data_IF_540720470223
#
_entry.id   IF_540720470223
#
_cell.length_a   1.000
_cell.length_b   1.000
_cell.length_c   1.000
_cell.angle_alpha   90.00
_cell.angle_beta   90.00
_cell.angle_gamma   90.00
#
_symmetry.space_group_name_H-M   'P 1'
#
loop_
_entity.id
_entity.type
_entity.pdbx_description
1 polymer ?
#
# COMPACT_ATOMS: atom_id res chain seq x y z
N UNK A 1 -9.80 8.18 13.43
CA UNK A 1 -8.49 8.68 13.70
C UNK A 1 -8.34 9.37 14.96
N UNK A 2 -7.47 8.64 16.39
CA UNK A 2 -7.26 9.33 17.17
C UNK A 2 -6.33 10.59 16.92
N UNK A 3 -6.30 11.38 17.69
CA UNK A 3 -6.00 12.94 17.97
C UNK A 3 -6.24 14.02 16.36
N UNK A 4 -7.20 13.35 15.38
CA UNK A 4 -7.07 13.78 14.48
C UNK A 4 -6.18 13.91 13.39
N UNK A 5 -5.12 12.93 13.78
CA UNK A 5 -3.92 12.29 12.80
C UNK A 5 -4.27 11.19 12.01
N UNK A 6 -3.56 11.46 10.71
CA UNK A 6 -4.02 10.28 9.85
C UNK A 6 -3.55 8.64 10.14
N UNK A 7 -4.14 7.73 10.21
CA UNK A 7 -3.43 6.29 10.09
C UNK A 7 -3.38 5.61 8.76
N UNK A 8 -2.06 5.01 8.79
CA UNK A 8 -2.70 4.22 7.53
C UNK A 8 -2.13 2.31 7.84
N UNK A 9 -2.76 2.03 7.36
CA UNK A 9 -2.88 0.51 7.30
C UNK A 9 -1.36 -0.22 6.53
N UNK A 10 -0.36 -0.81 7.36
CA UNK A 10 0.22 -1.59 6.48
C UNK A 10 0.76 -3.12 6.89
N UNK A 11 0.94 -3.58 6.30
CA UNK A 11 1.12 -5.22 6.04
C UNK A 11 2.40 -6.06 6.14
N UNK A 12 2.42 -6.95 6.68
CA UNK A 12 3.57 -8.18 6.60
C UNK A 12 3.11 -9.07 5.99
N UNK A 13 4.20 -9.25 4.68
CA UNK A 13 4.01 -10.25 3.75
C UNK A 13 4.20 -11.68 4.53
N UNK A 14 3.72 -12.81 4.30
CA UNK A 14 3.81 -13.99 4.66
C UNK A 14 5.30 -14.32 4.62
N UNK A 15 5.90 -14.60 5.82
CA UNK A 15 7.26 -15.23 5.91
C UNK A 15 8.11 -14.23 5.93
N UNK A 16 7.66 -13.35 5.74
CA UNK A 16 8.71 -11.78 6.07
C UNK A 16 8.10 -10.83 7.08
N UNK A 17 9.41 -10.84 7.93
CA UNK A 17 9.54 -9.64 9.13
C UNK A 17 9.18 -8.04 8.53
N UNK A 18 8.60 -7.59 7.38
CA UNK A 18 8.77 -6.53 6.44
C UNK A 18 7.48 -5.96 6.86
N UNK A 19 7.25 -4.71 7.24
CA UNK A 19 6.21 -3.64 6.72
C UNK A 19 5.95 -3.05 5.70
N UNK A 20 5.46 -3.40 5.15
CA UNK A 20 5.27 -2.88 3.51
C UNK A 20 3.87 -2.43 2.89
N UNK A 21 3.36 -1.48 1.93
CA UNK A 21 2.42 -1.14 1.39
C UNK A 21 1.56 -2.44 0.91
N UNK A 22 0.39 -2.40 0.82
CA UNK A 22 -0.72 -2.90 -0.34
C UNK A 22 -0.32 -2.87 -1.48
N UNK A 23 0.18 -3.65 -2.09
CA UNK A 23 0.15 -3.66 -3.51
C UNK A 23 0.21 -5.23 -4.24
N UNK A 24 0.05 -5.42 -5.73
CA UNK A 24 -0.43 -6.44 -6.23
C UNK A 24 -0.40 -6.24 -7.63
N UNK A 25 -0.48 -7.22 -8.74
CA UNK A 25 -0.62 -7.16 -10.30
C UNK A 25 -1.96 -6.80 -10.65
N UNK A 26 -1.60 -6.04 -11.49
CA UNK A 26 -3.07 -5.60 -12.43
C UNK A 26 -3.49 -6.43 -13.41
N UNK A 27 -4.93 -7.32 -12.87
CA UNK A 27 -5.23 -8.24 -13.82
C UNK A 27 -6.18 -7.99 -15.32
N UNK A 28 -6.14 -8.81 -16.31
CA UNK A 28 -6.10 -8.30 -17.50
C UNK A 28 -7.97 -7.53 -17.58
N UNK A 29 -7.48 -6.67 -18.08
CA UNK A 29 -8.73 -5.49 -18.70
C UNK A 29 -9.28 -5.11 -17.38
N UNK A 30 -8.78 -4.90 -16.13
CA UNK A 30 -8.88 -4.41 -14.77
C UNK A 30 -8.25 -2.90 -14.87
N UNK A 31 -9.12 -1.70 -14.59
CA UNK A 31 -7.90 -0.87 -14.37
C UNK A 31 -7.17 -0.68 -13.60
N UNK A 32 -6.32 0.46 -12.97
CA UNK A 32 -5.31 0.40 -12.32
C UNK A 32 -6.05 0.97 -10.92
N UNK A 33 -6.79 1.15 -10.92
CA UNK A 33 -7.33 2.09 -9.87
C UNK A 33 -8.37 1.01 -9.46
N UNK A 34 -9.01 0.32 -9.67
CA UNK A 34 -10.36 -1.67 -9.45
C UNK A 34 -8.96 -2.35 -9.17
N UNK A 35 -7.76 -2.09 -9.79
CA UNK A 35 -6.43 -3.30 -8.91
C UNK A 35 -6.28 -2.86 -7.48
N UNK A 36 -5.54 -1.26 -7.61
CA UNK A 36 -5.57 -0.78 -6.00
C UNK A 36 -6.17 -1.17 -5.08
N UNK A 37 -7.71 -1.14 -5.33
CA UNK A 37 -8.91 -0.96 -4.88
C UNK A 37 -9.42 -2.80 -4.45
N UNK A 38 -9.07 -3.48 -5.05
CA UNK A 38 -9.25 -5.28 -4.81
C UNK A 38 -7.70 -5.54 -4.08
N UNK A 39 -6.43 -5.11 -4.51
CA UNK A 39 -5.29 -5.43 -3.79
C UNK A 39 -5.45 -5.32 -2.32
N UNK A 40 -5.87 -3.99 -1.88
CA UNK A 40 -5.84 -3.13 -1.21
C UNK A 40 -6.90 -4.30 0.34
N UNK A 41 -8.36 -4.46 -0.49
CA UNK A 41 -9.00 -5.56 0.49
C UNK A 41 -8.53 -6.94 0.73
N UNK A 42 -8.07 -7.32 -0.74
CA UNK A 42 -7.41 -8.75 -0.06
C UNK A 42 -6.19 -8.84 0.60
N UNK A 43 -5.44 -8.02 0.48
CA UNK A 43 -3.99 -8.14 1.46
C UNK A 43 -4.26 -7.41 2.74
N UNK A 44 -5.69 -6.15 2.97
CA UNK A 44 -5.81 -5.73 4.51
C UNK A 44 -7.00 -6.34 5.17
N UNK A 45 -8.16 -6.71 3.84
CA UNK A 45 -9.79 -6.71 4.83
C UNK A 45 -9.91 -5.76 4.64
N UNK A 46 -9.88 -4.44 4.40
CA UNK A 46 -10.29 -3.22 4.39
C UNK A 46 -10.84 -2.35 3.19
N UNK A 47 -11.70 -2.51 3.09
CA UNK A 47 -11.91 -1.57 1.77
C UNK A 47 -12.40 0.10 2.12
N UNK A 48 -11.97 0.34 0.70
CA UNK A 48 -11.67 2.03 0.34
C UNK A 48 -11.77 2.40 -0.50
N UNK A 49 -12.34 3.84 -0.87
CA UNK A 49 -12.74 4.69 -2.04
C UNK A 49 -11.40 5.60 -2.65
N UNK A 50 -11.15 5.65 -3.48
CA UNK A 50 -10.03 6.16 -4.18
C UNK A 50 -9.91 7.89 -4.25
N UNK A 51 -9.05 8.20 -3.32
CA UNK A 51 -9.08 9.96 -3.33
C UNK A 51 -7.92 10.12 -4.18
N UNK A 52 -7.33 9.61 -4.74
CA UNK A 52 -6.05 10.50 -5.51
C UNK A 52 -5.01 9.45 -6.18
N UNK A 53 -4.16 9.77 -7.23
CA UNK A 53 -3.15 9.00 -7.27
C UNK A 53 -2.05 9.36 -6.46
N UNK A 54 -0.89 8.95 -5.82
CA UNK A 54 0.44 8.95 -5.19
C UNK A 54 1.31 9.43 -6.22
N UNK A 55 1.97 8.48 -6.55
CA UNK A 55 3.16 8.32 -7.42
C UNK A 55 3.42 7.18 -8.38
N UNK A 56 4.33 6.97 -8.70
CA UNK A 56 4.68 5.35 -9.25
C UNK A 56 6.25 4.95 -8.94
N UNK A 57 6.47 3.82 -8.68
CA UNK A 57 7.53 4.06 -8.20
C UNK A 57 8.14 2.38 -9.30
N UNK A 58 9.43 2.27 -9.72
CA UNK A 58 10.07 1.15 -10.53
C UNK A 58 11.29 0.49 -9.57
N UNK A 59 11.02 -0.55 -9.91
CA UNK A 59 12.41 -1.32 -9.14
C UNK A 59 12.68 -2.20 -9.99
N UNK A 60 14.10 -3.21 -9.83
CA UNK A 60 13.98 -4.39 -9.99
C UNK A 60 14.81 -5.24 -9.33
N UNK A 61 14.42 -6.92 -9.74
CA UNK A 61 15.52 -7.63 -8.39
C UNK A 61 15.53 -8.90 -9.59
N UNK A 62 16.03 -9.56 -9.20
CA UNK A 62 16.93 -10.98 -10.15
C UNK A 62 16.05 -12.07 -9.48
N UNK A 63 15.61 -12.62 -10.54
CA UNK A 63 14.41 -13.73 -10.04
C UNK A 63 15.65 -15.35 -9.92
N UNK A 64 16.50 -15.88 -8.55
CA UNK A 64 17.71 -17.22 -8.75
C UNK A 64 16.56 -17.81 -8.68
N UNK A 65 15.81 -18.47 -8.68
CA UNK A 65 14.62 -19.47 -8.43
C UNK A 65 14.24 -19.57 -9.38
N UNK A 66 14.07 -18.71 -10.58
CA UNK A 66 13.91 -18.69 -11.95
C UNK A 66 14.72 -19.65 -13.17
N UNK A 67 14.94 -20.60 -13.62
CA UNK A 67 15.75 -21.47 -14.65
C UNK A 67 15.41 -21.15 -16.27
N UNK A 68 16.09 -20.58 -17.19
CA UNK A 68 17.72 -19.66 -16.70
C UNK A 68 16.88 -18.49 -15.19
N UNK A 69 18.41 -18.14 -14.59
CA UNK A 69 17.82 -16.94 -13.76
C UNK A 69 17.56 -15.39 -14.79
N UNK A 70 16.36 -14.77 -14.53
CA UNK A 70 16.11 -13.56 -15.01
C UNK A 70 15.62 -12.49 -14.22
N UNK A 71 15.89 -11.51 -14.72
CA UNK A 71 15.73 -10.20 -14.32
C UNK A 71 14.56 -9.46 -14.41
N UNK A 72 13.47 -9.35 -13.01
CA UNK A 72 12.47 -8.84 -13.22
C UNK A 72 12.41 -7.09 -13.25
N UNK A 73 11.93 -6.82 -14.20
CA UNK A 73 11.18 -5.24 -13.79
C UNK A 73 9.59 -4.85 -13.30
N UNK A 74 9.92 -4.20 -12.02
CA UNK A 74 7.82 -3.80 -11.48
C UNK A 74 7.91 -2.49 -11.55
N UNK A 75 6.71 -1.74 -12.40
CA UNK A 75 6.05 -0.19 -12.14
C UNK A 75 4.75 -0.55 -11.51
N UNK A 76 4.91 0.01 -10.03
CA UNK A 76 3.56 -0.08 -9.06
C UNK A 76 3.29 1.24 -9.27
N UNK A 77 2.07 1.14 -9.18
CA UNK A 77 1.25 2.71 -8.84
C UNK A 77 0.49 2.96 -8.35
N UNK A 78 1.09 3.90 -7.22
CA UNK A 78 0.25 3.71 -5.60
C UNK A 78 -0.64 4.92 -5.53
N UNK A 79 -2.39 4.89 -4.90
CA UNK A 79 -3.27 5.42 -5.12
C UNK A 79 -3.69 5.78 -3.19
N UNK A 80 -4.17 7.11 -3.19
CA UNK A 80 -4.53 6.48 -2.09
C UNK A 80 -5.77 6.46 -1.72
N UNK A 81 -6.41 5.72 -0.64
CA UNK A 81 -7.52 5.02 -0.26
C UNK A 81 -8.07 5.57 1.05
N UNK A 82 -9.32 6.13 0.70
CA UNK A 82 -10.11 6.74 2.42
C UNK A 82 -10.60 5.25 2.56
N UNK A 83 -10.31 4.73 4.06
CA UNK A 83 -11.04 3.95 4.53
C UNK A 83 -12.49 4.00 4.88
N UNK A 84 -13.37 2.92 4.44
CA UNK A 84 -14.79 2.82 4.08
C UNK A 84 -15.17 1.74 5.14
N UNK A 85 -14.74 0.51 5.23
CA UNK A 85 -15.27 -0.35 6.18
C UNK A 85 -14.31 -1.76 6.03
N UNK A 86 -14.32 -2.95 6.66
CA UNK A 86 -13.78 -3.86 6.68
C UNK A 86 -13.31 -4.11 7.70
N UNK A 87 -12.25 -5.33 7.99
CA UNK A 87 -11.82 -5.26 9.49
C UNK A 87 -10.27 -6.20 8.61
N UNK A 88 -9.22 -5.63 9.56
CA UNK A 88 -7.96 -6.58 9.04
C UNK A 88 -7.88 -7.90 9.41
N UNK A 89 -8.33 -8.82 10.34
CA UNK A 89 -8.61 -10.12 10.03
C UNK A 89 -8.85 -10.92 8.85
N UNK A 90 -9.41 -10.02 8.20
CA UNK A 90 -9.90 -10.68 6.78
C UNK A 90 -9.01 -10.62 5.36
N UNK A 91 -8.04 -10.17 5.74
CA UNK A 91 -6.67 -10.38 4.95
C UNK A 91 -6.34 -11.91 4.52
N UNK A 92 -6.21 -11.42 3.55
CA UNK A 92 -5.82 -13.37 2.68
C UNK A 92 -4.65 -13.67 3.35
N UNK A 93 -4.28 -14.74 2.47
CA UNK A 93 -3.11 -16.17 3.18
C UNK A 93 -2.02 -15.34 2.44
N UNK A 94 -1.92 -14.45 1.44
CA UNK A 94 -0.15 -13.81 1.21
C UNK A 94 0.14 -12.63 2.35
N UNK A 95 -0.50 -12.58 3.57
CA UNK A 95 -0.30 -11.10 4.18
C UNK A 95 -0.44 -12.04 6.24
N UNK A 96 0.58 -11.93 6.62
CA UNK A 96 0.69 -12.23 8.14
C UNK A 96 0.01 -11.77 9.13
N UNK A 97 0.42 -10.46 9.00
CA UNK A 97 -0.23 -9.23 10.00
C UNK A 97 -1.02 -8.20 9.07
N UNK A 98 -1.50 -7.58 9.74
CA UNK A 98 -1.93 -5.99 9.17
C UNK A 98 -2.49 -5.17 10.20
N UNK A 99 -2.07 -3.97 10.64
CA UNK A 99 -1.49 -3.16 11.67
C UNK A 99 -1.84 -1.67 11.10
N UNK A 100 -2.39 -0.95 12.06
CA UNK A 100 -2.91 0.42 11.66
C UNK A 100 -1.79 0.97 12.09
N UNK A 101 -1.08 2.45 11.44
CA UNK A 101 0.03 2.91 12.15
C UNK A 101 -0.44 4.75 11.83
N UNK A 102 -0.27 5.73 13.06
CA UNK A 102 0.47 6.97 12.51
C UNK A 102 0.98 7.34 11.58
N UNK A 103 0.19 8.06 10.65
CA UNK A 103 1.44 8.08 9.52
C UNK A 103 2.74 8.36 10.00
N UNK A 104 3.31 8.89 10.70
CA UNK A 104 4.77 9.44 10.91
C UNK A 104 5.51 8.44 11.58
N UNK A 105 4.47 7.10 12.59
CA UNK A 105 5.36 5.78 12.66
C UNK A 105 5.57 5.07 11.66
N UNK A 106 4.57 5.24 10.74
CA UNK A 106 4.20 4.11 9.23
C UNK A 106 5.47 4.83 8.93
N UNK A 107 5.51 6.16 7.99
CA UNK A 107 7.03 6.66 7.72
C UNK A 107 8.44 5.51 8.55
N UNK A 108 8.23 5.97 9.61
CA UNK A 108 9.64 5.32 10.34
C UNK A 108 9.53 3.91 10.28
N UNK A 109 8.49 3.36 10.37
CA UNK A 109 8.24 1.37 10.48
C UNK A 109 8.39 0.67 8.66
N UNK A 110 8.37 1.63 7.96
CA UNK A 110 7.99 0.89 6.61
C UNK A 110 9.50 0.42 6.35
N UNK A 111 10.01 -0.88 6.03
CA UNK A 111 11.05 -1.33 5.52
C UNK A 111 11.79 -0.95 4.29
N UNK A 112 10.78 -0.87 3.02
CA UNK A 112 11.47 -0.34 1.87
C UNK A 112 11.33 0.91 1.59
N UNK A 113 12.40 2.00 1.08
CA UNK A 113 13.07 3.10 1.15
C UNK A 113 11.71 4.10 0.18
N UNK A 114 11.71 2.82 -0.79
CA UNK A 114 10.64 3.56 -1.81
C UNK A 114 9.32 3.95 -1.34
N UNK A 115 9.26 3.08 -0.62
CA UNK A 115 7.74 2.95 -0.10
C UNK A 115 7.44 3.90 0.98
N UNK A 116 8.44 4.23 2.00
CA UNK A 116 8.96 5.31 2.56
C UNK A 116 8.53 6.92 2.04
N UNK A 117 8.87 6.58 0.65
CA UNK A 117 8.54 8.11 -0.06
C UNK A 117 7.31 8.27 -0.57
N UNK A 118 6.36 7.04 -0.79
CA UNK A 118 5.20 7.10 -0.64
C UNK A 118 4.21 7.38 -0.08
N UNK A 119 4.78 7.11 1.28
CA UNK A 119 3.99 7.41 2.14
C UNK A 119 4.46 8.93 3.17
N UNK A 120 5.36 9.52 2.54
CA UNK A 120 5.48 11.01 2.76
C UNK A 120 5.11 11.41 1.92
N UNK A 121 4.33 11.26 0.55
CA UNK A 121 3.75 12.09 -0.32
C UNK A 121 2.46 11.78 -0.37
N UNK A 122 1.92 10.84 0.48
CA UNK A 122 0.25 10.32 0.90
C UNK A 122 0.33 11.79 2.29
N UNK A 123 1.07 11.43 2.48
CA UNK A 123 0.87 12.55 4.20
C UNK A 123 0.67 13.87 3.51
N UNK A 124 1.41 14.57 2.29
CA UNK A 124 1.38 15.76 1.89
C UNK A 124 -0.39 15.42 0.96
N UNK A 125 -0.73 14.89 0.70
CA UNK A 125 -1.97 14.91 0.07
C UNK A 125 -3.13 14.93 0.90
N UNK A 126 -2.88 14.37 1.99
CA UNK A 126 -3.59 14.35 2.69
C UNK A 126 -4.04 15.63 3.73
N UNK A 127 -3.20 16.37 4.10
CA UNK A 127 -2.95 17.54 4.79
C UNK A 127 -3.31 18.37 3.74
N UNK A 128 -3.31 18.26 2.21
CA UNK A 128 -3.71 18.80 0.86
C UNK A 128 -5.18 19.07 1.10
N UNK A 129 -5.73 17.94 1.32
CA UNK A 129 -7.37 17.36 1.06
C UNK A 129 -8.21 18.21 1.94
N UNK A 130 -7.48 17.67 3.40
CA UNK A 130 -7.68 18.62 4.75
C UNK A 130 -7.91 20.09 4.27
N UNK A 131 -7.40 20.48 4.17
CA UNK A 131 -7.39 21.87 3.67
C UNK A 131 -8.66 22.62 3.16
N UNK A 132 -8.62 21.72 1.96
CA UNK A 132 -9.52 22.05 0.52
C UNK A 132 -10.91 21.71 1.13
N UNK A 133 -10.97 21.23 2.54
CA UNK A 133 -12.24 20.87 3.32
C UNK A 133 -12.79 22.05 4.13
N UNK A 134 -12.24 23.05 4.31
CA UNK A 134 -12.17 23.97 4.87
C UNK A 134 -12.60 25.22 3.90
#
# INVERSE_FOLDING_TARGET
>A
MENGLPEVALIQPRDRKAWALPKGLIERGEPPEKAAEREAREETGLSGTIVGKIDTIKYSYVARWEKPTVRVFKIVTFYLLKYMEGDPSRHDWEVDRVEWFPIETAISSATYPLEKGILKKAKLLIASNSEERR
#
